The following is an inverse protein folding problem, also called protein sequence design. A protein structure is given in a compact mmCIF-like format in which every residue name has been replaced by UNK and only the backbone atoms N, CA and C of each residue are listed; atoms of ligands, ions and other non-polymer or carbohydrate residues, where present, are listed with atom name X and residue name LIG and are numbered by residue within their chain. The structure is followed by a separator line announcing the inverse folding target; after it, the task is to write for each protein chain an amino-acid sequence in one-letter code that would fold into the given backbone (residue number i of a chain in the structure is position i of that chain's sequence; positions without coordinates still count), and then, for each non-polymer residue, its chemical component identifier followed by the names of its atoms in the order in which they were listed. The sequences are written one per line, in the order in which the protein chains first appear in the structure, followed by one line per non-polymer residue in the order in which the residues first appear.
data_IF_272747714328
#
_entry.id   IF_272747714328
#
_cell.length_a   1.000
_cell.length_b   1.000
_cell.length_c   1.000
_cell.angle_alpha   90.00
_cell.angle_beta   90.00
_cell.angle_gamma   90.00
#
_symmetry.space_group_name_H-M   'P 1'
#
loop_
_entity.id
_entity.type
_entity.pdbx_description
1 polymer ?
#
# COMPACT_ATOMS: atom_id res chain seq x y z
N UNK A 1 8.91 -7.65 3.02
CA UNK A 1 7.86 -6.39 3.54
C UNK A 1 6.29 -6.09 2.80
N UNK A 2 6.12 -6.49 1.81
CA UNK A 2 4.66 -6.90 0.95
C UNK A 2 3.61 -7.29 1.65
N UNK A 3 4.28 -8.50 2.35
CA UNK A 3 3.27 -9.08 3.02
C UNK A 3 2.51 -9.08 4.44
N UNK A 4 3.49 -8.55 4.65
CA UNK A 4 2.96 -7.51 6.30
C UNK A 4 2.00 -6.66 5.77
N UNK A 5 2.76 -5.27 4.48
CA UNK A 5 1.45 -4.06 4.09
C UNK A 5 0.24 -4.98 3.61
N UNK A 6 0.18 -6.04 2.82
CA UNK A 6 -0.88 -6.57 2.29
C UNK A 6 -2.04 -7.12 3.81
N UNK A 7 -1.41 -7.50 5.10
CA UNK A 7 -2.31 -7.78 6.05
C UNK A 7 -2.61 -6.30 6.66
N UNK A 8 -1.70 -5.70 6.65
CA UNK A 8 -2.09 -4.21 7.05
C UNK A 8 -3.23 -3.16 6.07
N UNK A 9 -3.08 -3.28 5.28
CA UNK A 9 -4.33 -3.21 4.34
C UNK A 9 -5.91 -3.62 4.54
N UNK A 10 -5.83 -4.97 4.72
CA UNK A 10 -6.58 -5.95 5.25
C UNK A 10 -7.16 -5.66 6.49
N UNK A 11 -6.43 -5.11 7.64
CA UNK A 11 -6.78 -4.81 8.84
C UNK A 11 -7.24 -3.18 8.50
N UNK A 12 -7.29 -2.38 7.75
CA UNK A 12 -7.48 -0.71 7.71
C UNK A 12 -8.71 -0.97 6.86
N UNK A 13 -9.55 -2.30 6.54
CA UNK A 13 -11.17 -2.57 5.89
C UNK A 13 -11.78 -1.49 5.53
N UNK A 14 -11.91 -0.34 5.64
CA UNK A 14 -12.66 0.65 4.94
C UNK A 14 -11.96 1.84 3.80
N UNK A 15 -11.00 1.77 4.47
CA UNK A 15 -10.18 2.99 3.43
C UNK A 15 -9.39 2.50 2.35
N UNK A 16 -8.39 1.41 2.16
CA UNK A 16 -8.02 0.80 0.90
C UNK A 16 -8.78 0.43 -0.45
N UNK A 17 -9.65 -0.05 -0.46
CA UNK A 17 -11.01 -0.72 -0.79
C UNK A 17 -11.91 0.01 -2.11
N UNK A 18 -11.54 1.54 -1.84
CA UNK A 18 -12.66 2.19 -2.54
C UNK A 18 -12.02 3.00 -3.52
N UNK A 19 -10.61 2.88 -3.97
CA UNK A 19 -9.97 3.72 -5.05
C UNK A 19 -9.09 2.48 -6.01
N UNK A 20 -8.47 1.55 -5.19
CA UNK A 20 -7.43 0.89 -5.55
C UNK A 20 -7.78 -0.83 -4.84
N UNK A 21 -8.14 -1.79 -5.79
CA UNK A 21 -8.57 -2.84 -4.84
C UNK A 21 -7.29 -3.33 -3.89
N UNK A 22 -6.90 -4.00 -3.24
CA UNK A 22 -5.58 -4.91 -2.77
C UNK A 22 -4.74 -5.19 -3.49
N UNK A 23 -5.20 -5.93 -4.04
CA UNK A 23 -4.04 -7.11 -5.16
C UNK A 23 -3.47 -5.88 -6.55
N UNK A 24 -4.60 -5.05 -7.01
CA UNK A 24 -4.16 -4.17 -7.30
C UNK A 24 -3.05 -2.99 -6.95
N UNK A 25 -2.88 -2.84 -5.88
CA UNK A 25 -2.30 -1.72 -5.29
C UNK A 25 -0.53 -2.53 -4.95
N UNK A 26 -1.12 -4.07 -4.93
CA UNK A 26 0.12 -5.04 -4.97
C UNK A 26 0.61 -5.09 -6.25
N UNK A 27 -0.12 -5.20 -7.24
CA UNK A 27 0.54 -5.41 -8.78
C UNK A 27 1.74 -3.96 -8.62
N UNK A 28 1.83 -2.82 -8.46
CA UNK A 28 2.15 -1.56 -8.35
C UNK A 28 3.44 -1.83 -7.33
N UNK A 29 3.74 -2.65 -6.49
CA UNK A 29 4.95 -2.89 -5.59
C UNK A 29 5.56 -3.70 -5.57
N UNK A 30 7.14 -3.80 -5.83
CA UNK A 30 7.89 -4.79 -5.27
C UNK A 30 8.04 -5.45 -3.77
N UNK A 31 8.69 -6.56 -3.54
CA UNK A 31 9.01 -7.44 -2.03
C UNK A 31 9.02 -6.27 -0.87
N UNK A 32 9.63 -5.22 -1.27
CA UNK A 32 10.50 -4.21 -0.39
C UNK A 32 9.27 -3.15 -0.08
N UNK A 33 8.38 -3.25 -1.25
CA UNK A 33 7.22 -1.69 -1.02
C UNK A 33 7.79 -0.28 -2.43
N UNK A 34 8.77 -0.83 -2.91
CA UNK A 34 8.74 0.29 -3.81
C UNK A 34 8.14 0.02 -5.19
N UNK A 35 7.76 1.40 -5.55
CA UNK A 35 6.53 1.12 -6.10
C UNK A 35 7.25 1.16 -8.02
N UNK A 36 7.11 0.51 -8.38
CA UNK A 36 7.50 -0.32 -9.86
C UNK A 36 6.74 0.04 -10.45
N UNK A 37 5.50 0.43 -10.65
CA UNK A 37 4.15 0.60 -11.80
C UNK A 37 3.47 1.89 -11.14
N UNK A 38 2.68 2.25 -12.15
CA UNK A 38 1.01 3.01 -11.70
C UNK A 38 1.47 4.31 -12.33
N UNK A 39 0.26 5.29 -12.92
CA UNK A 39 -0.24 6.53 -12.88
C UNK A 39 0.62 7.51 -11.60
N UNK A 40 0.96 8.82 -11.90
CA UNK A 40 1.11 9.56 -10.91
C UNK A 40 0.31 9.76 -9.60
N UNK A 41 -1.39 9.31 -9.78
CA UNK A 41 -2.32 9.75 -8.42
C UNK A 41 -2.31 8.12 -7.80
N UNK A 42 -1.82 7.13 -8.24
CA UNK A 42 -1.53 6.04 -7.84
C UNK A 42 -0.32 5.65 -7.20
N UNK A 43 0.80 6.16 -7.68
CA UNK A 43 2.00 6.26 -6.79
C UNK A 43 1.75 7.33 -6.11
N UNK A 44 1.17 8.03 -6.01
CA UNK A 44 0.93 9.08 -4.79
C UNK A 44 0.09 8.62 -3.42
N UNK A 45 -1.23 7.57 -3.64
CA UNK A 45 -1.93 7.10 -3.01
C UNK A 45 -0.82 5.73 -2.20
N UNK A 46 -0.15 5.50 -2.94
CA UNK A 46 0.38 3.97 -2.48
C UNK A 46 1.54 4.53 -1.66
N UNK A 47 2.20 5.78 -2.27
CA UNK A 47 3.81 6.62 -1.01
C UNK A 47 2.82 6.77 0.21
N UNK A 48 1.43 7.61 -0.01
CA UNK A 48 1.16 7.71 1.75
C UNK A 48 0.97 6.71 2.05
N UNK A 49 -0.05 5.45 1.63
CA UNK A 49 -0.54 4.44 2.23
C UNK A 49 0.71 3.69 3.43
N UNK A 50 2.26 3.61 1.96
CA UNK A 50 3.43 3.22 2.95
C UNK A 50 3.93 3.66 4.11
N UNK A 51 3.93 5.15 3.86
CA UNK A 51 4.02 5.98 4.68
C UNK A 51 3.54 5.97 6.36
N UNK A 52 2.26 5.94 5.66
CA UNK A 52 1.62 5.88 7.20
C UNK A 52 1.66 4.21 7.49
N UNK A 53 1.76 3.02 6.82
CA UNK A 53 2.27 1.79 7.36
C UNK A 53 3.79 1.65 8.18
N UNK A 54 4.86 2.07 7.35
CA UNK A 54 6.23 2.56 8.31
C UNK A 54 5.77 2.81 9.62
N UNK A 55 5.19 4.09 9.92
CA UNK A 55 5.13 4.95 11.00
C UNK A 55 4.19 4.34 11.62
N UNK A 56 3.30 3.13 11.64
CA UNK A 56 2.18 2.09 12.59
C UNK A 56 3.47 1.38 13.11
N UNK A 57 4.72 0.73 12.11
CA UNK A 57 5.10 -0.39 12.37
C UNK A 57 6.24 0.26 13.63
N UNK A 58 6.32 1.69 13.72
CA UNK A 58 7.45 2.31 14.87
C UNK A 58 6.85 2.55 15.90
N UNK A 59 5.59 2.13 16.66
CA UNK A 59 5.16 2.10 17.82
C UNK A 59 4.62 0.26 18.66
#
# INVERSE_FOLDING_TARGET
MKARFKEWLISLNEIAMNELGIDEMLTHLDDELNIINGNECEQKILNNLIQIFEDSECH
#
